data_IF_340841801868
#
_entry.id   IF_340841801868
#
_cell.length_a   1.000
_cell.length_b   1.000
_cell.length_c   1.000
_cell.angle_alpha   90.00
_cell.angle_beta   90.00
_cell.angle_gamma   90.00
#
_symmetry.space_group_name_H-M   'P 1'
#
loop_
_entity.id
_entity.type
_entity.pdbx_description
1 polymer ?
#
# COMPACT_ATOMS: atom_id res chain seq x y z
N UNK A 1 -2.32 70.37 -1.17
CA UNK A 1 -1.79 69.61 -0.40
C UNK A 1 -1.50 68.59 -1.40
N UNK A 2 -0.25 68.27 -1.92
CA UNK A 2 -0.21 67.41 -2.95
C UNK A 2 -0.41 65.77 -2.42
N UNK A 3 -1.43 65.28 -3.88
CA UNK A 3 -1.55 63.90 -3.63
C UNK A 3 -0.51 63.06 -3.96
N UNK A 4 -0.19 62.31 -2.39
CA UNK A 4 0.97 61.36 -3.29
C UNK A 4 0.75 60.26 -4.35
N UNK A 5 1.50 60.23 -5.18
CA UNK A 5 1.09 59.24 -6.50
C UNK A 5 1.62 57.71 -5.89
N UNK A 6 0.58 56.53 -5.58
CA UNK A 6 1.15 55.56 -5.29
C UNK A 6 2.53 54.66 -6.31
N UNK A 7 3.44 54.26 -6.13
CA UNK A 7 4.21 53.04 -7.05
C UNK A 7 3.26 52.25 -7.90
N UNK A 8 3.33 52.37 -9.61
CA UNK A 8 2.26 51.10 -9.97
C UNK A 8 3.11 49.65 -9.34
N UNK A 9 3.93 49.62 -8.90
CA UNK A 9 4.55 48.19 -8.83
C UNK A 9 4.31 47.77 -7.37
N UNK A 10 3.63 48.88 -6.43
CA UNK A 10 3.05 48.57 -5.39
C UNK A 10 1.24 48.43 -5.00
N UNK A 11 0.66 48.00 -6.47
CA UNK A 11 -0.94 48.03 -6.82
C UNK A 11 -1.15 46.51 -7.24
N UNK A 12 -2.13 46.29 -6.33
CA UNK A 12 -1.91 44.87 -6.89
C UNK A 12 -3.33 44.96 -7.81
N UNK A 13 -2.68 44.04 -9.13
CA UNK A 13 -3.48 44.38 -10.35
C UNK A 13 -4.59 44.09 -10.57
N UNK A 14 -5.44 43.01 -9.65
CA UNK A 14 -6.81 42.60 -9.30
C UNK A 14 -7.98 43.71 -8.87
N UNK A 15 -7.22 44.35 -7.44
CA UNK A 15 -7.80 45.27 -6.74
C UNK A 15 -7.65 46.79 -7.60
N UNK A 16 -6.31 46.80 -7.47
CA UNK A 16 -5.62 48.25 -7.86
C UNK A 16 -5.53 48.76 -6.90
N UNK A 17 -5.44 48.12 -5.84
CA UNK A 17 -4.85 48.89 -4.33
C UNK A 17 -3.70 48.48 -3.99
N UNK A 18 -2.95 48.99 -3.15
CA UNK A 18 -1.68 48.92 -2.40
C UNK A 18 -1.37 47.29 -1.93
N UNK A 19 -0.46 46.73 -2.24
CA UNK A 19 -0.54 45.26 -1.93
C UNK A 19 -0.28 45.41 -0.21
N UNK A 20 -0.52 44.29 0.59
CA UNK A 20 -0.47 44.30 1.77
C UNK A 20 0.06 42.72 2.01
N UNK A 21 0.21 41.90 1.05
CA UNK A 21 1.17 40.53 1.09
C UNK A 21 1.14 40.34 -0.33
N UNK A 22 2.17 40.76 -1.10
CA UNK A 22 2.70 40.67 -2.13
C UNK A 22 2.60 39.11 -2.54
N UNK A 23 2.31 38.26 -3.56
CA UNK A 23 2.65 36.53 -3.47
C UNK A 23 2.87 36.85 -5.12
N UNK A 24 4.15 36.11 -5.50
CA UNK A 24 4.22 35.85 -6.87
C UNK A 24 3.54 34.61 -7.15
N UNK A 25 2.78 34.30 -8.41
CA UNK A 25 2.16 33.40 -8.99
C UNK A 25 3.38 32.57 -10.42
N UNK A 26 2.91 31.55 -10.89
CA UNK A 26 4.51 30.83 -11.90
C UNK A 26 4.57 31.79 -13.19
N UNK A 27 3.38 32.45 -13.51
CA UNK A 27 4.01 33.52 -14.76
C UNK A 27 4.63 34.54 -14.59
N UNK A 28 5.34 34.85 -13.29
CA UNK A 28 6.21 35.75 -12.13
C UNK A 28 5.61 36.94 -12.06
N UNK A 29 4.01 37.35 -11.91
CA UNK A 29 3.19 38.54 -11.55
C UNK A 29 3.39 38.56 -10.21
N UNK A 30 3.32 39.26 -9.46
CA UNK A 30 2.62 39.56 -8.58
C UNK A 30 1.12 40.40 -8.03
N UNK A 31 0.79 39.71 -7.23
CA UNK A 31 -0.55 39.93 -6.71
C UNK A 31 -0.51 40.42 -5.30
N UNK A 32 -1.17 40.85 -4.53
CA UNK A 32 -1.84 40.74 -2.70
C UNK A 32 -2.56 38.96 -2.71
N UNK A 33 -2.33 38.33 -1.92
CA UNK A 33 -2.52 37.50 -1.23
C UNK A 33 -4.23 37.12 -1.20
N UNK A 34 -4.76 38.04 -1.00
CA UNK A 34 -5.84 37.72 -0.63
C UNK A 34 -7.35 37.90 -2.15
N UNK A 35 -6.43 38.74 -2.75
CA UNK A 35 -7.44 38.63 -3.98
C UNK A 35 -6.56 37.59 -5.10
N UNK A 36 -5.53 37.32 -5.04
CA UNK A 36 -5.25 36.14 -5.70
C UNK A 36 -5.73 34.72 -5.23
N UNK A 37 -6.23 34.19 -4.33
CA UNK A 37 -6.74 33.61 -3.59
C UNK A 37 -7.95 33.32 -3.71
N UNK A 38 -8.64 34.79 -3.99
CA UNK A 38 -10.14 34.91 -4.40
C UNK A 38 -10.70 34.36 -5.35
N UNK A 39 -9.76 34.57 -6.75
CA UNK A 39 -9.85 34.58 -7.96
C UNK A 39 -9.39 33.23 -8.30
N UNK A 40 -8.59 32.20 -7.70
CA UNK A 40 -7.96 31.01 -8.25
C UNK A 40 -8.92 29.96 -7.00
N UNK A 41 -9.19 30.15 -6.11
CA UNK A 41 -10.00 29.41 -5.30
C UNK A 41 -11.41 29.94 -5.30
N UNK A 42 -11.96 30.48 -5.18
CA UNK A 42 -13.67 31.61 -5.07
C UNK A 42 -13.87 31.48 -6.12
N UNK A 43 -13.30 31.93 -6.91
CA UNK A 43 -14.17 32.11 -8.55
C UNK A 43 -13.58 31.02 -9.24
N UNK A 44 -12.72 29.97 -8.82
CA UNK A 44 -12.88 28.66 -9.71
C UNK A 44 -11.31 28.74 -11.16
N UNK A 45 -10.80 29.99 -10.96
CA UNK A 45 -10.20 30.16 -12.26
C UNK A 45 -8.87 29.45 -12.12
N UNK A 46 -8.31 28.81 -13.20
CA UNK A 46 -7.26 28.56 -13.34
C UNK A 46 -6.11 29.18 -14.08
N UNK A 47 -5.98 30.61 -14.47
CA UNK A 47 -5.55 31.13 -15.42
C UNK A 47 -5.02 32.23 -14.73
N UNK A 48 -3.93 32.81 -14.80
CA UNK A 48 -3.08 34.36 -14.50
C UNK A 48 -4.31 35.75 -14.98
N UNK A 49 -4.44 36.44 -14.08
CA UNK A 49 -5.46 37.40 -14.31
C UNK A 49 -4.89 38.59 -15.45
N UNK A 50 -3.94 38.24 -15.15
CA UNK A 50 -3.13 39.56 -16.26
C UNK A 50 -2.53 39.12 -17.64
N UNK A 51 -2.14 37.69 -17.38
CA UNK A 51 -1.27 37.19 -18.90
C UNK A 51 -2.07 36.30 -19.71
N UNK A 52 -3.61 35.55 -18.80
CA UNK A 52 -4.51 34.81 -19.50
C UNK A 52 -3.93 33.54 -19.63
N UNK A 53 -3.02 33.37 -19.26
CA UNK A 53 -1.84 32.01 -19.30
C UNK A 53 -2.57 31.14 -18.06
N UNK A 54 -2.98 29.80 -18.20
CA UNK A 54 -2.82 28.82 -17.40
C UNK A 54 -1.88 28.60 -16.50
N UNK A 55 -1.81 28.44 -15.35
CA UNK A 55 -0.85 28.61 -14.18
C UNK A 55 -0.29 26.68 -14.07
N UNK A 56 0.64 26.62 -14.07
CA UNK A 56 1.39 25.08 -13.90
C UNK A 56 1.45 24.95 -12.62
N UNK A 57 1.23 25.66 -11.61
CA UNK A 57 0.76 25.41 -10.62
C UNK A 57 0.25 25.80 -9.85
N UNK A 58 -0.64 25.79 -8.94
CA UNK A 58 -1.33 26.97 -7.68
C UNK A 58 -0.76 27.42 -6.48
N UNK A 59 0.72 26.84 -6.47
CA UNK A 59 1.72 27.66 -5.20
C UNK A 59 1.73 29.22 -5.50
N UNK A 60 1.57 29.74 -4.33
CA UNK A 60 2.26 31.64 -4.43
C UNK A 60 3.53 31.27 -3.29
N UNK A 61 4.24 32.02 -4.30
CA UNK A 61 5.60 32.28 -4.20
C UNK A 61 5.75 33.88 -3.12
N UNK A 62 5.68 33.97 -1.66
CA UNK A 62 5.92 35.20 -1.25
C UNK A 62 6.86 36.19 -1.63
N UNK A 63 6.44 37.32 -2.37
CA UNK A 63 7.51 38.25 -2.74
C UNK A 63 7.98 38.82 -1.69
N UNK A 64 9.09 38.90 -0.63
CA UNK A 64 9.60 39.58 0.11
C UNK A 64 9.76 40.81 0.11
N UNK A 65 11.38 40.69 -0.78
CA UNK A 65 11.70 41.97 -1.29
C UNK A 65 10.87 42.98 -1.83
N UNK A 66 9.68 42.90 -2.78
CA UNK A 66 8.28 43.83 -2.53
C UNK A 66 8.07 44.31 -1.55
N UNK A 67 7.07 43.09 -0.49
CA UNK A 67 6.84 44.04 0.85
C UNK A 67 7.57 44.67 1.81
N UNK A 68 9.06 44.83 1.66
CA UNK A 68 9.88 45.44 2.47
C UNK A 68 9.91 46.94 2.10
N UNK A 69 10.33 46.83 0.27
CA UNK A 69 9.95 48.16 -0.13
C UNK A 69 8.31 48.87 -0.10
N UNK A 70 7.37 48.20 -0.15
CA UNK A 70 6.13 48.79 0.15
C UNK A 70 6.24 49.64 1.73
N UNK A 71 6.71 48.70 1.96
CA UNK A 71 6.58 49.29 3.83
C UNK A 71 7.48 50.12 4.33
N UNK A 72 9.00 50.11 3.73
CA UNK A 72 10.01 50.96 3.46
C UNK A 72 9.57 53.17 2.99
N UNK A 73 8.80 52.31 2.11
CA UNK A 73 7.51 53.86 1.35
C UNK A 73 6.63 54.29 2.46
N UNK A 74 5.72 53.43 2.89
CA UNK A 74 4.92 53.92 3.56
C UNK A 74 5.11 54.56 4.91
N UNK A 75 6.57 53.87 5.26
CA UNK A 75 6.93 54.73 6.64
C UNK A 75 7.44 56.02 6.16
N UNK A 76 8.03 55.83 4.94
CA UNK A 76 8.92 57.49 4.23
C UNK A 76 7.54 58.38 4.57
N UNK A 77 6.54 58.71 3.85
CA UNK A 77 4.88 58.85 3.66
C UNK A 77 4.21 58.99 4.98
N UNK A 78 4.71 58.41 6.11
CA UNK A 78 3.96 59.03 7.07
C UNK A 78 3.28 60.01 7.27
N UNK A 79 4.12 61.07 7.10
CA UNK A 79 3.71 62.47 7.65
C UNK A 79 2.68 63.10 6.76
N UNK A 80 1.77 62.11 5.88
CA UNK A 80 1.35 62.72 4.48
C UNK A 80 -0.05 61.92 4.69
N UNK A 81 -0.01 61.05 6.06
CA UNK A 81 -1.18 60.02 6.09
C UNK A 81 -1.43 58.86 5.67
N UNK A 82 -0.58 58.20 5.20
CA UNK A 82 0.17 57.17 5.08
C UNK A 82 0.31 55.98 6.05
N UNK A 83 -0.52 55.43 6.42
CA UNK A 83 -0.69 54.81 7.43
C UNK A 83 0.78 53.62 7.02
N UNK A 84 1.48 53.27 7.79
CA UNK A 84 2.48 52.22 7.90
C UNK A 84 1.68 50.73 7.53
N UNK A 85 1.50 49.55 6.87
CA UNK A 85 1.03 48.69 6.33
C UNK A 85 2.05 47.68 7.31
N UNK A 86 1.14 46.99 8.29
CA UNK A 86 1.64 46.52 9.32
C UNK A 86 1.66 44.62 9.11
N UNK A 87 3.18 44.36 9.57
CA UNK A 87 3.74 42.82 8.97
C UNK A 87 2.41 41.92 8.76
N UNK A 88 1.97 41.82 7.83
CA UNK A 88 0.96 40.09 8.07
C UNK A 88 1.62 39.19 9.27
N UNK A 89 1.10 39.25 10.26
CA UNK A 89 1.66 37.98 11.15
C UNK A 89 2.05 36.39 10.41
N UNK A 90 3.08 35.88 10.18
CA UNK A 90 3.26 34.86 9.27
C UNK A 90 2.01 34.14 10.05
N UNK A 91 1.26 33.75 8.40
CA UNK A 91 0.01 32.78 8.58
C UNK A 91 0.21 31.73 9.83
N UNK A 92 -0.31 31.51 10.62
CA UNK A 92 -0.18 30.66 11.79
C UNK A 92 -0.07 29.28 10.82
N UNK A 93 1.26 28.60 10.44
CA UNK A 93 1.38 27.48 9.60
C UNK A 93 0.03 26.57 9.94
N UNK A 94 -0.60 25.94 9.04
CA UNK A 94 -1.58 24.86 9.15
C UNK A 94 -0.81 24.07 10.10
N UNK A 95 0.47 23.83 10.41
CA UNK A 95 0.76 22.39 11.12
C UNK A 95 0.58 23.29 12.30
N UNK A 96 0.66 24.38 13.24
CA UNK A 96 0.62 24.92 14.76
C UNK A 96 -0.51 25.13 15.10
N UNK A 97 -1.63 25.25 14.17
CA UNK A 97 -3.26 24.59 14.20
C UNK A 97 -3.56 23.25 14.19
N UNK A 98 -2.30 22.71 13.98
CA UNK A 98 -3.17 21.24 13.79
C UNK A 98 -2.24 20.04 14.63
N UNK A 99 -0.70 21.32 15.25
CA UNK A 99 -0.60 20.52 16.65
C UNK A 99 -1.20 21.06 18.03
N UNK A 100 -1.83 22.28 17.90
CA UNK A 100 -2.51 23.06 18.84
C UNK A 100 -4.15 21.60 19.31
N UNK A 101 -4.35 21.37 17.56
CA UNK A 101 -5.38 20.45 17.84
C UNK A 101 -5.57 19.42 18.54
N UNK A 102 -4.17 18.71 17.72
CA UNK A 102 -3.50 17.17 18.51
C UNK A 102 -3.45 16.91 20.18
N UNK A 103 -2.99 18.00 20.30
CA UNK A 103 -2.66 18.34 21.47
C UNK A 103 -3.69 18.31 23.04
N UNK A 104 -4.94 18.87 22.59
CA UNK A 104 -6.26 19.12 22.56
C UNK A 104 -7.16 18.06 22.52
N UNK A 105 -7.28 17.26 21.45
CA UNK A 105 -7.71 15.54 21.62
C UNK A 105 -6.81 14.62 22.34
N UNK A 106 -5.30 15.04 22.22
CA UNK A 106 -4.90 13.78 23.67
C UNK A 106 -5.71 13.86 25.19
N UNK A 107 -6.16 15.14 25.29
CA UNK A 107 -6.57 15.39 27.06
C UNK A 107 -7.60 14.88 26.67
N UNK A 108 -8.71 14.51 25.74
CA UNK A 108 -9.77 14.47 26.28
C UNK A 108 -10.27 12.72 26.65
N UNK A 109 -11.63 12.56 26.77
CA UNK A 109 -12.57 11.22 27.10
C UNK A 109 -12.36 10.88 25.64
N UNK A 110 -12.30 9.14 25.91
CA UNK A 110 -12.34 8.66 24.43
C UNK A 110 -13.76 8.54 23.75
N UNK A 111 -15.31 9.07 24.73
CA UNK A 111 -16.24 9.93 24.42
C UNK A 111 -16.27 10.59 23.54
N UNK A 112 -15.26 11.46 23.35
CA UNK A 112 -15.52 12.61 22.04
C UNK A 112 -14.19 12.46 21.23
N UNK A 113 -13.36 11.25 21.12
CA UNK A 113 -12.22 11.21 20.16
C UNK A 113 -12.94 11.40 18.48
N UNK A 114 -14.31 10.41 18.56
CA UNK A 114 -14.64 10.41 17.04
C UNK A 114 -15.20 12.11 16.60
N UNK A 115 -15.64 13.49 17.54
CA UNK A 115 -15.61 14.49 16.95
C UNK A 115 -14.32 14.97 16.09
N UNK A 116 -13.07 14.77 16.95
CA UNK A 116 -12.24 15.19 16.38
C UNK A 116 -11.32 14.18 14.77
N UNK A 117 -11.56 12.65 15.19
CA UNK A 117 -11.47 12.11 13.98
C UNK A 117 -12.02 12.65 12.80
N UNK A 118 -13.51 13.04 12.73
CA UNK A 118 -14.17 13.72 12.02
C UNK A 118 -13.67 15.13 11.49
N UNK A 119 -13.11 15.83 12.52
CA UNK A 119 -12.34 17.24 11.89
C UNK A 119 -11.20 16.16 11.16
N UNK A 120 -10.45 15.93 11.65
CA UNK A 120 -8.99 15.48 11.24
C UNK A 120 -9.27 14.85 9.72
N UNK A 121 -10.44 14.20 9.86
CA UNK A 121 -10.66 13.51 8.82
C UNK A 121 -11.21 14.80 6.98
N UNK A 122 -11.93 15.57 7.73
CA UNK A 122 -12.28 17.12 6.68
C UNK A 122 -11.04 17.69 6.17
N UNK A 123 -9.94 17.65 7.11
CA UNK A 123 -8.27 18.25 6.72
C UNK A 123 -7.96 17.71 5.90
N UNK A 124 -7.61 16.33 6.44
CA UNK A 124 -6.67 14.98 5.63
C UNK A 124 -7.15 14.59 4.16
N UNK A 125 -8.43 15.00 3.90
CA UNK A 125 -9.23 14.67 2.42
C UNK A 125 -9.09 16.15 1.77
N UNK A 126 -9.18 17.62 2.31
CA UNK A 126 -8.91 18.43 1.30
C UNK A 126 -7.79 18.37 0.59
N UNK A 127 -7.13 18.71 0.51
CA UNK A 127 -5.61 18.38 -0.79
C UNK A 127 -4.77 17.82 0.20
N UNK A 128 -3.40 17.61 -0.90
CA UNK A 128 -2.43 17.11 -0.86
C UNK A 128 -0.97 18.09 0.27
N UNK A 129 -1.66 18.98 0.59
CA UNK A 129 -0.62 19.79 1.57
C UNK A 129 -1.31 19.87 2.70
N UNK A 130 -2.44 19.55 2.53
CA UNK A 130 -3.15 19.26 4.14
C UNK A 130 -3.00 17.99 4.98
N UNK A 131 -2.54 17.23 4.12
CA UNK A 131 -1.68 15.55 4.46
C UNK A 131 -0.64 16.03 4.85
N UNK A 132 0.58 16.38 4.38
CA UNK A 132 1.74 16.73 4.74
C UNK A 132 2.05 17.82 5.71
N UNK A 133 1.26 18.77 6.20
CA UNK A 133 1.04 19.47 7.03
C UNK A 133 0.24 18.53 8.28
N UNK A 134 -0.68 17.61 8.61
CA UNK A 134 -0.80 16.36 9.25
C UNK A 134 -0.16 15.78 9.45
N UNK A 135 0.88 15.21 8.98
CA UNK A 135 2.18 14.52 9.10
C UNK A 135 3.26 15.49 9.90
N UNK A 136 4.12 16.82 9.08
CA UNK A 136 4.32 17.33 10.06
C UNK A 136 4.18 17.63 11.51
N UNK A 137 2.72 17.76 11.92
CA UNK A 137 2.35 18.26 13.30
C UNK A 137 2.06 16.73 14.60
N UNK A 138 2.58 15.59 13.78
CA UNK A 138 2.53 14.49 14.35
C UNK A 138 1.53 13.85 14.69
N UNK A 139 0.67 14.02 13.44
CA UNK A 139 -0.39 13.03 13.46
C UNK A 139 -0.92 11.65 12.87
N UNK A 140 0.44 11.36 12.99
CA UNK A 140 0.64 10.10 12.30
C UNK A 140 0.69 8.82 13.98
N UNK A 141 1.58 9.57 14.90
CA UNK A 141 1.49 8.97 16.03
C UNK A 141 0.68 9.27 17.02
N UNK A 142 -0.14 10.21 16.79
CA UNK A 142 -1.38 10.51 17.70
C UNK A 142 -2.28 9.47 16.89
N UNK A 143 -2.30 9.76 15.46
CA UNK A 143 -3.18 8.33 15.23
C UNK A 143 -3.14 7.22 15.41
N UNK A 144 -1.77 6.69 15.73
CA UNK A 144 -1.19 5.42 15.96
C UNK A 144 -1.72 4.98 17.57
N UNK A 145 -1.47 6.02 17.89
CA UNK A 145 -1.88 6.17 19.51
C UNK A 145 -3.49 5.73 19.80
N UNK A 146 -4.19 6.30 18.99
CA UNK A 146 -6.13 6.24 18.89
C UNK A 146 -6.37 4.71 18.60
N UNK A 147 -5.67 4.29 17.61
CA UNK A 147 -5.32 2.71 17.33
C UNK A 147 -4.97 1.64 18.00
N UNK A 148 -3.58 2.03 19.18
CA UNK A 148 -3.50 1.14 20.09
C UNK A 148 -4.46 0.96 21.55
N UNK A 149 -5.17 2.83 21.40
CA UNK A 149 -6.06 2.82 23.12
C UNK A 149 -7.70 2.35 22.22
N UNK A 150 -8.13 2.23 21.29
CA UNK A 150 -8.89 1.98 20.65
C UNK A 150 -9.83 0.22 20.77
N UNK A 151 -9.09 -0.36 21.44
CA UNK A 151 -9.22 -1.69 21.75
C UNK A 151 -10.65 -1.80 21.87
N UNK A 152 -11.37 -1.27 22.55
CA UNK A 152 -13.02 -0.59 23.49
C UNK A 152 -13.89 -0.22 22.07
N UNK A 153 -13.17 0.25 20.88
CA UNK A 153 -14.57 0.78 20.56
C UNK A 153 -13.69 0.58 18.86
N UNK A 154 -14.30 -0.12 17.89
CA UNK A 154 -13.84 -0.80 16.71
C UNK A 154 -14.68 0.71 15.67
N UNK A 155 -15.34 1.31 15.84
CA UNK A 155 -15.70 2.57 15.13
C UNK A 155 -14.64 4.19 15.51
N UNK A 156 -13.85 3.75 16.52
CA UNK A 156 -12.47 4.80 16.68
C UNK A 156 -11.85 4.42 15.46
N UNK A 157 -11.19 3.46 16.32
CA UNK A 157 -10.15 2.56 15.40
C UNK A 157 -10.24 2.47 14.04
N UNK A 158 -11.71 2.04 13.67
CA UNK A 158 -11.73 2.19 11.91
C UNK A 158 -11.13 3.49 10.90
N UNK A 159 -12.20 4.76 11.93
CA UNK A 159 -11.90 6.02 11.70
C UNK A 159 -10.55 6.72 11.73
N UNK A 160 -10.01 6.01 13.01
CA UNK A 160 -7.88 6.53 12.43
C UNK A 160 -7.31 6.03 11.54
N UNK A 161 -7.66 4.45 10.86
CA UNK A 161 -7.22 4.08 10.41
C UNK A 161 -7.46 4.91 8.84
N UNK A 162 -8.64 5.34 8.56
CA UNK A 162 -9.15 5.99 7.38
C UNK A 162 -8.16 7.22 7.47
N UNK A 163 -7.81 7.19 8.24
CA UNK A 163 -7.73 8.91 8.25
C UNK A 163 -5.44 8.74 7.63
N UNK A 164 -4.86 7.68 8.81
CA UNK A 164 -3.87 6.92 8.35
C UNK A 164 -3.89 6.44 7.07
N UNK A 165 -4.23 5.75 6.78
CA UNK A 165 -4.20 5.26 5.49
C UNK A 165 -4.50 6.30 4.16
N UNK A 166 -5.07 7.59 4.66
CA UNK A 166 -4.84 8.20 3.50
C UNK A 166 -3.48 9.36 3.33
N UNK A 167 -2.84 9.13 4.37
CA UNK A 167 -1.39 9.94 4.51
C UNK A 167 -0.51 9.21 3.59
N UNK A 168 0.34 9.44 3.02
CA UNK A 168 1.44 9.76 2.46
C UNK A 168 2.89 9.49 3.24
N UNK A 169 2.48 8.43 4.35
CA UNK A 169 3.88 8.33 5.33
C UNK A 169 4.90 8.00 5.10
N UNK A 170 5.82 8.82 5.55
CA UNK A 170 7.21 8.05 5.07
C UNK A 170 7.43 6.93 5.34
N UNK A 171 8.55 6.06 5.43
CA UNK A 171 9.11 5.28 5.45
C UNK A 171 9.22 5.42 7.22
N UNK A 172 10.17 6.69 7.51
CA UNK A 172 10.63 6.23 8.78
C UNK A 172 9.43 6.22 9.68
N UNK A 173 8.49 7.43 9.35
CA UNK A 173 7.20 7.14 10.16
C UNK A 173 6.71 5.76 10.37
N UNK A 174 6.57 5.03 9.12
CA UNK A 174 6.04 3.60 9.13
C UNK A 174 6.81 2.55 9.67
N UNK A 175 7.81 2.47 9.96
CA UNK A 175 8.59 1.69 10.84
C UNK A 175 8.54 2.07 12.52
N UNK A 176 8.39 3.24 12.47
CA UNK A 176 8.10 4.01 14.25
C UNK A 176 6.25 2.98 14.44
N UNK A 177 5.43 2.83 13.66
CA UNK A 177 4.47 2.37 14.11
C UNK A 177 4.35 0.94 14.30
N UNK A 178 5.95 0.00 14.23
CA UNK A 178 5.89 -1.33 14.42
C UNK A 178 6.77 -1.61 16.32
N UNK A 179 7.14 -0.33 16.66
CA UNK A 179 8.14 -0.25 17.68
C UNK A 179 7.43 -0.49 18.94
N UNK A 180 6.30 -0.21 19.44
CA UNK A 180 5.42 -0.34 20.37
C UNK A 180 5.25 -1.41 20.91
N UNK A 181 5.76 -2.49 21.43
CA UNK A 181 5.74 -4.01 21.83
C UNK A 181 4.15 -4.72 21.17
N UNK A 182 4.06 -4.57 20.13
CA UNK A 182 3.09 -5.25 18.86
C UNK A 182 1.90 -4.80 19.52
N UNK A 183 1.41 -3.48 20.15
CA UNK A 183 0.17 -3.25 20.21
C UNK A 183 -0.80 -2.68 19.26
N UNK A 184 -0.46 -1.91 18.37
CA UNK A 184 -0.46 -1.38 16.71
C UNK A 184 -0.94 -2.54 16.16
N UNK A 185 -0.07 -3.29 15.96
CA UNK A 185 -0.72 -4.63 15.17
C UNK A 185 -1.69 -5.74 15.90
N UNK A 186 -1.84 -5.77 17.09
CA UNK A 186 -2.52 -6.62 17.53
C UNK A 186 -3.85 -5.91 17.58
N UNK A 187 -4.21 -4.57 17.74
CA UNK A 187 -5.74 -3.38 17.30
C UNK A 187 -5.49 -3.67 15.54
N UNK A 188 -4.98 -3.49 14.82
CA UNK A 188 -5.37 -3.88 13.72
C UNK A 188 -5.79 -5.47 13.46
N UNK A 189 -5.02 -6.13 13.76
CA UNK A 189 -5.30 -7.58 13.37
C UNK A 189 -6.95 -7.99 14.35
N UNK A 190 -7.51 -7.49 15.39
CA UNK A 190 -8.73 -7.06 15.38
C UNK A 190 -9.73 -6.55 14.38
N UNK A 191 -9.33 -4.83 13.77
CA UNK A 191 -10.21 -4.43 12.79
C UNK A 191 -10.17 -5.88 11.82
N UNK A 192 -8.99 -6.11 11.60
CA UNK A 192 -9.34 -7.85 10.43
C UNK A 192 -10.37 -8.29 10.93
N UNK A 193 -10.28 -8.75 11.86
CA UNK A 193 -11.56 -9.85 12.02
C UNK A 193 -12.76 -9.01 12.57
N UNK A 194 -13.43 -7.99 12.95
CA UNK A 194 -14.46 -7.71 13.09
C UNK A 194 -14.90 -6.80 12.26
N UNK A 195 -13.96 -5.64 11.47
CA UNK A 195 -14.18 -4.90 10.76
C UNK A 195 -14.97 -5.02 9.92
N UNK A 196 -15.70 -3.77 9.30
CA UNK A 196 -16.25 -4.08 7.62
C UNK A 196 -15.44 -4.17 6.53
N UNK A 197 -15.77 -4.57 5.44
CA UNK A 197 -14.95 -4.55 4.12
C UNK A 197 -14.46 -3.45 3.79
N UNK A 198 -14.35 -2.17 3.93
CA UNK A 198 -13.98 -1.40 3.56
C UNK A 198 -12.49 -0.96 4.51
N UNK A 199 -12.69 -1.03 5.75
CA UNK A 199 -11.95 -0.84 7.03
C UNK A 199 -10.95 -1.92 6.32
N UNK A 200 -11.28 -3.41 6.38
CA UNK A 200 -10.67 -4.38 6.43
C UNK A 200 -9.30 -4.19 5.14
N UNK A 201 -10.29 -3.77 4.04
CA UNK A 201 -9.40 -3.52 2.60
C UNK A 201 -7.77 -2.21 2.80
N UNK A 202 -8.71 -1.49 3.42
CA UNK A 202 -7.54 -0.45 4.07
C UNK A 202 -6.45 -1.10 4.92
N UNK A 203 -6.66 -1.40 6.06
CA UNK A 203 -5.79 -1.99 6.56
C UNK A 203 -4.87 -2.98 6.21
N UNK A 204 -5.02 -3.96 5.15
CA UNK A 204 -4.43 -4.51 4.31
C UNK A 204 -3.97 -4.08 3.52
N UNK A 205 -3.89 -2.45 3.22
CA UNK A 205 -3.33 -1.29 2.22
C UNK A 205 -2.17 -0.82 3.18
N UNK A 206 -2.35 -0.52 4.61
CA UNK A 206 -1.50 -0.13 5.04
C UNK A 206 -0.33 -0.94 5.54
N UNK A 207 -1.21 -2.16 6.26
CA UNK A 207 -0.18 -3.54 6.44
C UNK A 207 0.98 -3.79 5.25
N UNK A 208 0.55 -3.23 4.17
CA UNK A 208 1.46 -3.81 3.12
C UNK A 208 2.52 -2.66 2.71
N UNK A 209 2.14 -1.62 3.04
CA UNK A 209 3.15 -0.30 2.99
C UNK A 209 4.12 -0.58 4.57
N UNK A 210 3.45 -1.32 5.60
CA UNK A 210 4.62 -1.15 6.75
C UNK A 210 5.77 -2.04 6.89
N UNK A 211 5.08 -3.51 6.54
CA UNK A 211 5.82 -4.59 6.07
C UNK A 211 7.06 -4.47 5.06
N UNK A 212 6.68 -3.90 3.87
CA UNK A 212 7.63 -3.28 3.01
C UNK A 212 8.73 -2.73 3.59
N UNK A 213 8.35 -1.93 4.78
CA UNK A 213 10.01 -1.29 5.69
C UNK A 213 10.24 -2.06 6.79
N UNK A 214 9.25 -2.73 7.18
CA UNK A 214 9.70 -3.35 8.67
C UNK A 214 10.94 -3.52 9.02
N UNK A 215 11.59 -3.58 10.11
CA UNK A 215 12.55 -4.30 10.55
C UNK A 215 12.52 -5.84 11.24
N UNK A 216 13.60 -7.13 10.43
CA UNK A 216 13.13 -8.00 10.76
C UNK A 216 12.64 -8.74 12.33
N UNK A 217 13.22 -8.07 12.83
CA UNK A 217 12.63 -8.22 14.23
C UNK A 217 10.86 -8.55 14.33
N UNK A 218 10.01 -7.74 13.78
CA UNK A 218 8.59 -7.61 13.33
C UNK A 218 8.24 -8.59 12.47
N UNK A 219 8.83 -8.79 11.54
CA UNK A 219 8.86 -9.53 10.10
C UNK A 219 8.92 -11.18 10.92
N UNK A 220 9.45 -11.46 12.08
CA UNK A 220 9.62 -13.07 12.76
C UNK A 220 8.44 -12.55 14.12
N UNK A 221 7.88 -11.83 14.49
CA UNK A 221 6.83 -11.91 15.42
C UNK A 221 5.80 -12.42 15.62
N UNK A 222 5.17 -11.80 14.28
CA UNK A 222 3.85 -11.98 14.29
C UNK A 222 2.68 -13.79 14.71
N UNK A 223 1.34 -12.88 15.34
CA UNK A 223 0.93 -14.12 16.20
C UNK A 223 -0.27 -15.37 14.68
N UNK A 224 -0.42 -16.14 15.23
CA UNK A 224 -1.47 -17.37 14.59
C UNK A 224 -2.38 -16.27 13.69
N UNK A 225 -3.48 -15.54 14.75
CA UNK A 225 -4.38 -14.89 14.29
C UNK A 225 -4.60 -13.70 12.98
N UNK A 226 -3.03 -13.23 13.37
CA UNK A 226 -2.88 -12.66 11.92
C UNK A 226 -3.00 -13.11 10.93
N UNK A 227 -2.40 -14.28 10.55
CA UNK A 227 -2.72 -15.17 9.19
C UNK A 227 -3.97 -15.78 8.99
N UNK A 228 -4.63 -16.15 10.11
CA UNK A 228 -6.01 -16.19 9.80
C UNK A 228 -6.87 -15.35 9.39
N UNK A 229 -6.76 -14.20 9.87
CA UNK A 229 -7.31 -12.98 8.94
C UNK A 229 -6.68 -12.49 7.87
N UNK A 230 -5.29 -12.60 7.33
CA UNK A 230 -5.34 -12.26 5.91
C UNK A 230 -5.85 -13.74 5.30
N UNK A 231 -6.19 -14.54 5.69
CA UNK A 231 -6.55 -15.99 5.08
C UNK A 231 -8.26 -15.43 4.53
N UNK A 232 -8.88 -14.64 5.70
CA UNK A 232 -10.25 -14.27 5.45
C UNK A 232 -10.13 -13.47 4.62
N UNK A 233 -9.50 -12.52 4.56
CA UNK A 233 -9.61 -11.63 3.66
C UNK A 233 -8.95 -12.11 1.78
N UNK A 234 -8.32 -12.74 1.78
CA UNK A 234 -8.29 -13.69 0.79
C UNK A 234 -9.43 -14.09 0.33
N UNK A 235 -10.41 -14.73 1.08
CA UNK A 235 -11.32 -15.75 1.08
C UNK A 235 -12.74 -14.87 0.70
N UNK A 236 -12.68 -13.70 1.48
CA UNK A 236 -13.91 -12.89 1.44
C UNK A 236 -13.78 -12.60 -0.43
N UNK A 237 -12.57 -12.29 -0.81
CA UNK A 237 -12.26 -11.74 -1.92
C UNK A 237 -12.91 -9.93 -2.19
N UNK A 238 -12.46 -8.90 -1.03
CA UNK A 238 -12.81 -7.54 -0.58
C UNK A 238 -13.28 -6.83 -1.78
N UNK A 239 -11.89 -7.05 -2.48
CA UNK A 239 -11.36 -6.18 -3.39
C UNK A 239 -9.74 -6.39 -4.23
N UNK A 240 -10.08 -6.81 -5.36
CA UNK A 240 -8.48 -6.97 -6.80
C UNK A 240 -7.31 -6.24 -5.44
N UNK A 241 -7.43 -5.29 -5.02
CA UNK A 241 -6.78 -4.25 -4.35
C UNK A 241 -6.14 -5.02 -3.02
N UNK A 242 -7.03 -5.13 -2.26
CA UNK A 242 -6.87 -5.88 -0.96
C UNK A 242 -6.42 -7.10 -0.64
N UNK A 243 -6.72 -8.08 -1.86
CA UNK A 243 -6.31 -9.37 -2.31
C UNK A 243 -5.16 -9.56 -2.70
N UNK A 244 -5.02 -8.67 -3.68
CA UNK A 244 -3.12 -8.45 -4.11
C UNK A 244 -1.87 -7.84 -2.92
N UNK A 245 -2.85 -6.83 -1.96
CA UNK A 245 -2.05 -6.45 -0.96
C UNK A 245 -1.59 -7.68 0.22
N UNK A 246 -2.95 -8.43 0.73
CA UNK A 246 -2.31 -9.74 1.20
C UNK A 246 -1.93 -10.84 0.29
N UNK A 247 -1.61 -10.50 -0.21
CA UNK A 247 -0.52 -11.77 -1.16
C UNK A 247 0.72 -11.31 -0.96
N UNK A 248 1.20 -10.01 -1.11
CA UNK A 248 2.27 -9.36 -1.15
C UNK A 248 2.80 -9.40 0.57
N UNK A 249 2.21 -9.11 1.06
CA UNK A 249 1.98 -9.10 2.59
C UNK A 249 2.45 -10.68 2.72
N UNK A 250 1.80 -11.84 2.46
CA UNK A 250 2.43 -13.05 2.53
C UNK A 250 3.61 -13.87 2.19
N UNK A 251 4.15 -13.19 0.79
CA UNK A 251 5.54 -13.13 0.21
C UNK A 251 6.12 -12.80 1.11
N UNK A 252 6.34 -11.45 1.65
CA UNK A 252 7.15 -10.92 2.34
C UNK A 252 7.10 -11.72 3.80
N UNK A 253 6.37 -11.88 4.21
CA UNK A 253 6.62 -12.76 5.57
C UNK A 253 6.22 -14.35 5.83
N UNK A 254 5.81 -15.39 4.58
CA UNK A 254 6.44 -16.73 4.34
C UNK A 254 8.02 -17.44 4.03
N UNK A 255 8.92 -16.26 3.63
CA UNK A 255 10.22 -16.58 3.90
C UNK A 255 10.81 -17.13 5.08
N UNK A 256 9.91 -16.60 6.25
CA UNK A 256 10.51 -16.96 7.78
C UNK A 256 9.51 -18.47 8.20
N UNK A 257 10.69 -19.20 8.29
CA UNK A 257 10.26 -20.66 8.71
C UNK A 257 8.83 -20.74 9.85
N UNK A 258 9.04 -20.00 10.56
CA UNK A 258 7.64 -19.93 11.81
C UNK A 258 6.54 -19.22 11.09
N UNK A 259 6.77 -18.31 10.64
CA UNK A 259 5.26 -17.59 9.42
C UNK A 259 4.69 -18.65 8.81
N UNK A 260 5.40 -19.53 7.94
CA UNK A 260 4.99 -20.07 7.21
C UNK A 260 4.10 -21.43 7.62
N UNK A 261 4.88 -22.20 8.67
CA UNK A 261 3.91 -23.10 9.68
C UNK A 261 2.63 -22.30 9.89
N UNK A 262 2.58 -20.99 10.65
CA UNK A 262 1.67 -20.44 11.08
C UNK A 262 0.45 -19.83 10.25
N UNK A 263 0.92 -19.23 8.64
CA UNK A 263 0.24 -18.97 7.08
C UNK A 263 -0.34 -20.74 7.03
N UNK A 264 0.56 -21.67 7.27
CA UNK A 264 -0.51 -22.91 6.40
C UNK A 264 -1.96 -23.27 8.13
N UNK A 265 -1.24 -23.18 9.14
CA UNK A 265 -2.38 -23.22 10.29
C UNK A 265 -3.50 -22.27 9.97
N UNK A 266 -3.34 -20.88 9.79
CA UNK A 266 -4.79 -20.34 9.86
C UNK A 266 -5.20 -20.24 8.05
N UNK A 267 -5.04 -21.53 7.53
CA UNK A 267 -5.93 -21.16 6.74
C UNK A 267 -5.24 -21.01 4.65
N UNK A 268 -4.19 -20.43 5.21
CA UNK A 268 -3.96 -19.98 3.76
C UNK A 268 -3.95 -20.89 2.79
N UNK A 269 -3.33 -22.30 2.59
CA UNK A 269 -3.36 -23.41 1.94
C UNK A 269 -4.72 -23.25 1.13
N UNK A 270 -5.88 -23.87 1.67
CA UNK A 270 -6.71 -23.95 0.57
C UNK A 270 -7.13 -22.67 0.30
N UNK A 271 -7.68 -21.39 0.80
CA UNK A 271 -7.42 -20.20 0.10
C UNK A 271 -6.82 -19.85 -0.79
N UNK A 272 -5.38 -20.21 -0.94
CA UNK A 272 -4.83 -19.64 -1.93
C UNK A 272 -5.45 -20.87 -3.45
N UNK A 273 -5.98 -22.06 -3.70
CA UNK A 273 -5.84 -23.00 -4.26
C UNK A 273 -7.74 -22.51 -4.88
N UNK A 274 -8.28 -22.25 -3.97
CA UNK A 274 -10.08 -22.05 -4.31
C UNK A 274 -9.59 -20.48 -5.40
N UNK A 275 -8.77 -19.75 -4.73
CA UNK A 275 -8.21 -18.70 -5.54
C UNK A 275 -7.55 -18.76 -7.24
N UNK A 276 -6.65 -20.24 -7.40
CA UNK A 276 -6.23 -20.30 -8.52
C UNK A 276 -7.00 -21.02 -9.25
N UNK A 277 -8.19 -21.65 -8.67
CA UNK A 277 -9.18 -22.14 -9.37
C UNK A 277 -10.01 -20.93 -9.91
N UNK A 278 -10.57 -19.95 -9.05
CA UNK A 278 -11.43 -18.83 -9.61
C UNK A 278 -10.71 -17.55 -10.80
N UNK A 279 -9.47 -17.74 -10.74
CA UNK A 279 -8.78 -16.79 -11.37
C UNK A 279 -7.96 -17.35 -12.57
N UNK A 280 -8.77 -17.78 -13.57
CA UNK A 280 -8.07 -18.32 -15.14
C UNK A 280 -7.61 -16.67 -15.44
N UNK A 281 -7.94 -15.60 -15.67
CA UNK A 281 -7.32 -14.82 -16.49
C UNK A 281 -6.87 -13.52 -15.73
N UNK A 282 -6.01 -13.64 -14.79
CA UNK A 282 -5.35 -12.48 -14.26
C UNK A 282 -3.98 -13.15 -13.89
N UNK A 283 -2.46 -13.08 -14.84
CA UNK A 283 -1.73 -13.27 -14.80
C UNK A 283 -0.60 -12.87 -13.60
N UNK A 284 -0.87 -11.95 -13.27
CA UNK A 284 0.18 -10.95 -12.26
C UNK A 284 -0.32 -11.84 -10.73
N UNK A 285 -1.77 -11.77 -10.67
CA UNK A 285 -2.52 -12.48 -9.67
C UNK A 285 -2.16 -13.78 -9.11
N UNK A 286 -2.44 -15.21 -10.47
CA UNK A 286 -1.78 -15.68 -10.15
C UNK A 286 -0.04 -16.31 -10.05
N UNK A 287 0.46 -15.33 -10.36
CA UNK A 287 2.03 -15.43 -10.42
C UNK A 287 2.29 -15.09 -8.64
N UNK A 288 1.28 -14.56 -8.42
CA UNK A 288 1.50 -14.20 -6.35
C UNK A 288 1.36 -14.98 -6.03
N UNK A 289 -0.04 -15.91 -5.91
CA UNK A 289 -0.58 -16.77 -5.34
C UNK A 289 0.02 -18.00 -5.46
N UNK A 290 0.73 -18.34 -6.47
CA UNK A 290 2.48 -19.61 -7.00
C UNK A 290 3.39 -19.03 -6.03
N UNK A 291 3.93 -18.18 -5.70
CA UNK A 291 4.74 -17.46 -5.84
C UNK A 291 4.58 -17.85 -3.65
N UNK A 292 3.06 -17.71 -2.99
CA UNK A 292 3.34 -17.87 -1.67
C UNK A 292 2.91 -19.38 -2.26
N UNK A 293 2.22 -20.16 -2.40
CA UNK A 293 2.01 -21.73 -2.65
C UNK A 293 3.44 -22.65 -1.96
N UNK A 294 4.31 -21.52 -3.23
CA UNK A 294 6.02 -22.62 -3.32
C UNK A 294 6.87 -22.37 -2.26
N UNK A 295 6.55 -20.93 -1.59
CA UNK A 295 6.96 -20.90 0.15
C UNK A 295 6.47 -21.41 0.97
N UNK A 296 5.03 -21.94 1.36
CA UNK A 296 4.12 -22.83 1.89
C UNK A 296 4.30 -24.40 1.84
N UNK A 297 4.74 -24.79 0.55
CA UNK A 297 5.34 -26.07 0.44
C UNK A 297 6.77 -26.13 0.97
N UNK A 298 7.19 -25.80 1.29
CA UNK A 298 8.81 -25.47 1.96
C UNK A 298 8.48 -26.05 3.21
N UNK A 299 7.74 -26.17 3.86
CA UNK A 299 7.41 -26.85 5.17
C UNK A 299 6.31 -28.13 5.01
N UNK A 300 6.21 -29.44 5.85
CA UNK A 300 5.72 -30.43 5.99
C UNK A 300 4.30 -30.14 5.97
N UNK A 301 3.81 -29.26 6.73
CA UNK A 301 2.52 -28.62 6.62
C UNK A 301 1.78 -28.52 5.66
N UNK A 302 3.02 -27.29 5.19
CA UNK A 302 2.00 -26.62 3.30
C UNK A 302 2.05 -27.59 2.52
N UNK A 303 2.90 -28.77 2.66
CA UNK A 303 2.45 -29.60 1.29
C UNK A 303 2.05 -30.74 2.08
N UNK A 304 1.77 -31.18 2.98
CA UNK A 304 0.16 -31.81 3.52
C UNK A 304 -0.79 -31.01 3.13
N UNK A 305 -1.20 -29.72 3.40
CA UNK A 305 -1.87 -29.06 3.05
C UNK A 305 -2.17 -29.12 1.91
N UNK A 306 -1.67 -28.87 1.38
CA UNK A 306 -1.47 -28.68 -1.02
C UNK A 306 -2.00 -30.21 -0.68
N UNK A 307 -1.51 -31.25 -0.63
CA UNK A 307 -2.18 -32.60 -1.08
C UNK A 307 -3.69 -33.44 -0.10
N UNK A 308 -3.88 -32.66 0.81
CA UNK A 308 -5.28 -32.69 1.76
C UNK A 308 -6.36 -32.17 0.57
N UNK A 309 -5.56 -30.84 0.28
CA UNK A 309 -7.04 -30.27 -0.77
C UNK A 309 -7.29 -31.20 -2.45
N UNK A 310 -8.53 -31.50 -2.55
CA UNK A 310 -8.83 -32.19 -3.57
C UNK A 310 -8.03 -31.91 -4.91
N UNK A 311 -8.02 -30.52 -5.09
CA UNK A 311 -7.71 -29.81 -6.34
C UNK A 311 -6.18 -28.99 -6.28
N UNK A 312 -5.76 -29.23 -5.45
CA UNK A 312 -4.26 -28.97 -5.21
C UNK A 312 -3.39 -29.55 -6.25
N UNK A 313 -2.81 -30.69 -6.04
CA UNK A 313 -1.60 -31.15 -7.52
C UNK A 313 -2.68 -30.61 -9.04
N UNK A 314 -3.39 -30.80 -8.80
CA UNK A 314 -4.23 -30.51 -9.95
C UNK A 314 -4.52 -28.98 -10.98
N UNK A 315 -4.79 -28.18 -9.75
CA UNK A 315 -4.75 -26.26 -10.68
C UNK A 315 -3.16 -26.32 -10.49
N UNK A 316 -2.13 -26.56 -9.49
CA UNK A 316 -0.89 -26.01 -10.02
C UNK A 316 0.44 -26.60 -10.84
N UNK A 317 -0.39 -27.99 -11.27
CA UNK A 317 -0.44 -28.59 -12.64
C UNK A 317 -0.64 -27.99 -14.23
N UNK A 318 -1.83 -27.87 -13.95
CA UNK A 318 -2.91 -26.35 -15.00
C UNK A 318 -2.51 -25.45 -15.19
N UNK A 319 -1.42 -24.71 -14.25
CA UNK A 319 -0.90 -23.36 -14.26
C UNK A 319 0.49 -23.33 -15.29
N UNK A 320 0.69 -24.74 -14.76
CA UNK A 320 2.40 -24.91 -15.77
C UNK A 320 2.19 -24.02 -17.06
N UNK A 321 2.43 -23.57 -17.84
CA UNK A 321 2.61 -23.41 -19.17
C UNK A 321 1.39 -22.28 -19.75
N UNK A 322 0.83 -21.99 -18.51
CA UNK A 322 -0.53 -21.29 -18.90
C UNK A 322 -1.05 -19.84 -18.50
N UNK A 323 0.00 -19.57 -17.94
CA UNK A 323 -0.10 -18.10 -17.01
C UNK A 323 1.35 -17.42 -17.54
N UNK A 324 2.88 -17.73 -17.04
CA UNK A 324 4.12 -17.43 -17.37
C UNK A 324 4.99 -18.10 -17.00
N UNK A 325 5.93 -18.02 -17.77
CA UNK A 325 7.22 -18.56 -17.79
C UNK A 325 7.40 -18.14 -15.90
N UNK A 326 7.30 -16.86 -15.13
CA UNK A 326 7.86 -17.60 -13.66
C UNK A 326 6.44 -17.88 -12.82
N UNK A 327 5.52 -18.13 -13.36
CA UNK A 327 4.25 -18.92 -12.51
C UNK A 327 4.95 -20.62 -12.60
N UNK A 328 5.18 -20.78 -14.49
CA UNK A 328 6.03 -22.30 -14.64
C UNK A 328 7.02 -22.93 -13.77
N UNK A 329 7.70 -21.52 -13.13
CA UNK A 329 9.16 -22.44 -12.61
C UNK A 329 8.55 -22.49 -11.16
N UNK A 330 7.54 -21.55 -10.67
CA UNK A 330 6.81 -21.99 -9.31
C UNK A 330 6.13 -22.87 -8.83
N UNK A 331 5.33 -23.22 -10.21
CA UNK A 331 4.90 -24.71 -10.05
C UNK A 331 5.25 -25.80 -10.04
N UNK A 332 6.50 -25.60 -10.77
CA UNK A 332 7.49 -26.60 -10.88
C UNK A 332 8.31 -26.99 -9.57
N UNK A 333 8.74 -26.15 -8.81
CA UNK A 333 8.76 -26.39 -7.61
C UNK A 333 8.34 -26.47 -6.62
N UNK A 334 6.97 -26.38 -6.90
CA UNK A 334 5.84 -27.10 -5.80
C UNK A 334 5.75 -28.10 -5.99
N UNK A 335 5.44 -28.44 -7.15
CA UNK A 335 6.10 -30.29 -7.34
C UNK A 335 6.93 -30.33 -7.34
N UNK A 336 7.98 -30.02 -7.01
CA UNK A 336 9.54 -30.78 -6.71
C UNK A 336 9.81 -31.14 -5.30
N UNK A 337 9.00 -30.43 -4.52
CA UNK A 337 9.02 -29.82 -3.15
C UNK A 337 8.17 -31.82 -2.69
N UNK A 338 6.92 -31.30 -3.47
CA UNK A 338 6.15 -32.68 -3.09
C UNK A 338 6.66 -34.21 -3.53
N UNK A 339 7.32 -34.03 -4.94
CA UNK A 339 7.93 -35.84 -5.33
C UNK A 339 9.72 -35.68 -4.50
N UNK A 340 10.12 -34.85 -3.74
CA UNK A 340 10.98 -35.03 -3.04
C UNK A 340 11.07 -35.37 -1.63
N UNK A 341 10.02 -34.90 -1.09
CA UNK A 341 9.44 -34.72 0.29
C UNK A 341 8.13 -35.84 0.71
N UNK A 342 7.68 -35.79 -0.04
CA UNK A 342 5.83 -35.96 0.58
C UNK A 342 5.59 -37.20 -1.27
N UNK A 343 6.30 -37.89 -1.81
CA UNK A 343 6.11 -39.29 -2.70
C UNK A 343 5.74 -40.02 -1.84
N UNK A 344 4.94 -39.98 -1.61
CA UNK A 344 4.25 -41.75 -1.53
C UNK A 344 3.45 -42.20 -2.62
N UNK A 345 3.74 -43.99 -2.74
CA UNK A 345 2.71 -44.46 -3.89
C UNK A 345 1.72 -44.28 -4.61
N UNK A 346 0.34 -43.24 -3.59
CA UNK A 346 -0.63 -42.61 -3.49
C UNK A 346 0.00 -41.32 -4.40
N UNK A 347 0.62 -40.77 -4.10
CA UNK A 347 0.74 -39.31 -4.69
C UNK A 347 1.17 -39.21 -6.09
N UNK A 348 2.20 -40.23 -6.10
CA UNK A 348 3.25 -40.56 -7.86
C UNK A 348 2.06 -41.19 -8.52
N UNK A 349 0.88 -42.01 -8.02
CA UNK A 349 -0.30 -42.42 -9.16
C UNK A 349 -1.38 -41.44 -9.24
N UNK A 350 -1.77 -40.67 -8.26
CA UNK A 350 -2.68 -39.33 -8.51
C UNK A 350 -1.89 -38.09 -9.96
N UNK A 351 -0.65 -38.05 -9.43
CA UNK A 351 0.34 -37.53 -10.58
C UNK A 351 0.32 -37.52 -11.82
N UNK A 352 0.32 -39.06 -11.88
CA UNK A 352 0.10 -39.62 -13.14
C UNK A 352 -1.49 -39.81 -14.01
N UNK A 353 -2.18 -39.86 -13.11
CA UNK A 353 -3.71 -39.00 -13.09
C UNK A 353 -4.15 -37.94 -13.76
N UNK A 354 -3.60 -36.83 -12.76
CA UNK A 354 -3.73 -35.85 -12.71
C UNK A 354 -2.77 -35.30 -14.38
N UNK A 355 -1.88 -36.12 -15.11
CA UNK A 355 -0.65 -35.60 -16.61
C UNK A 355 0.03 -35.38 -15.92
N UNK A 356 0.05 -34.60 -14.43
CA UNK A 356 1.24 -34.24 -13.94
C UNK A 356 3.04 -34.42 -15.06
N UNK A 357 3.21 -35.36 -15.15
CA UNK A 357 4.11 -36.30 -15.79
C UNK A 357 4.28 -35.87 -17.39
N UNK A 358 3.22 -36.00 -17.96
CA UNK A 358 3.08 -35.35 -19.22
C UNK A 358 3.55 -33.74 -19.03
N UNK A 359 3.12 -33.15 -18.41
CA UNK A 359 3.19 -31.60 -18.36
C UNK A 359 4.92 -31.33 -18.23
N UNK A 360 5.66 -32.34 -17.05
CA UNK A 360 6.65 -31.60 -16.90
C UNK A 360 7.58 -32.04 -18.25
N UNK A 361 7.31 -33.73 -19.19
CA UNK A 361 7.63 -33.70 -20.46
C UNK A 361 7.82 -32.54 -21.15
N UNK A 362 6.54 -31.61 -21.61
CA UNK A 362 6.17 -30.59 -22.19
C UNK A 362 7.10 -29.36 -21.90
N UNK A 363 7.36 -29.44 -20.48
CA UNK A 363 8.27 -28.04 -19.86
C UNK A 363 9.79 -28.50 -20.29
N UNK A 364 10.51 -29.42 -21.24
CA UNK A 364 11.17 -29.91 -21.75
C UNK A 364 11.09 -29.29 -22.75
N UNK A 365 10.20 -29.71 -23.52
CA UNK A 365 10.46 -29.27 -25.09
C UNK A 365 10.36 -27.71 -25.08
N UNK A 366 9.46 -27.11 -24.41
CA UNK A 366 8.94 -26.00 -25.09
C UNK A 366 10.13 -24.71 -24.42
N UNK A 367 10.35 -23.66 -24.71
CA UNK A 367 10.85 -22.72 -23.93
C UNK A 367 10.66 -22.44 -22.67
N UNK A 368 11.64 -22.62 -21.89
CA UNK A 368 11.42 -22.21 -20.21
C UNK A 368 13.00 -22.11 -19.63
N UNK A 369 13.26 -21.59 -18.67
CA UNK A 369 14.15 -21.02 -18.08
C UNK A 369 15.26 -23.01 -17.81
N UNK A 370 16.22 -22.20 -18.16
CA UNK A 370 17.26 -22.96 -17.61
C UNK A 370 16.51 -24.33 -16.49
N UNK A 371 16.81 -24.06 -15.21
CA UNK A 371 16.57 -24.04 -14.00
C UNK A 371 15.60 -24.47 -13.64
N UNK A 372 14.24 -24.31 -14.19
CA UNK A 372 12.90 -24.98 -14.39
C UNK A 372 12.92 -26.34 -14.83
N UNK A 373 13.70 -26.02 -16.40
CA UNK A 373 13.79 -27.31 -17.54
C UNK A 373 14.86 -28.79 -16.21
N UNK A 374 15.51 -27.91 -15.84
CA UNK A 374 16.71 -28.99 -14.91
C UNK A 374 15.96 -29.53 -13.80
N UNK A 375 15.00 -29.09 -12.90
CA UNK A 375 14.40 -29.33 -11.64
C UNK A 375 13.11 -30.26 -12.58
N UNK A 376 12.68 -30.02 -13.47
CA UNK A 376 11.63 -30.85 -14.66
C UNK A 376 12.29 -32.49 -14.64
N UNK A 377 13.51 -32.55 -15.18
CA UNK A 377 14.31 -33.67 -15.58
C UNK A 377 14.93 -34.14 -14.22
N UNK A 378 15.46 -33.50 -13.18
CA UNK A 378 15.58 -34.16 -12.03
C UNK A 378 14.36 -34.86 -11.33
N UNK A 379 13.25 -34.59 -11.44
CA UNK A 379 11.73 -35.08 -10.80
C UNK A 379 11.47 -36.22 -11.63
N UNK A 380 11.59 -36.36 -13.26
CA UNK A 380 11.49 -37.25 -13.83
C UNK A 380 12.25 -38.35 -13.72
N UNK A 381 13.78 -37.98 -13.25
CA UNK A 381 14.82 -39.13 -12.96
C UNK A 381 13.97 -40.05 -11.92
N UNK A 382 14.16 -39.21 -10.50
CA UNK A 382 14.09 -39.38 -9.79
C UNK A 382 12.81 -40.53 -9.43
N UNK A 383 11.54 -40.66 -10.13
CA UNK A 383 10.49 -41.36 -9.77
C UNK A 383 10.34 -42.44 -11.02
N UNK A 384 11.08 -42.17 -11.65
CA UNK A 384 11.42 -42.90 -13.47
C UNK A 384 10.99 -44.70 -13.24
N UNK A 385 11.10 -45.00 -12.43
CA UNK A 385 10.27 -46.77 -11.85
C UNK A 385 8.90 -46.43 -12.12
N UNK A 386 8.20 -45.67 -11.92
CA UNK A 386 6.98 -45.51 -11.77
C UNK A 386 6.70 -44.71 -12.73
N UNK A 387 6.74 -43.91 -13.32
CA UNK A 387 6.25 -42.89 -14.38
C UNK A 387 6.98 -43.42 -16.27
N UNK A 388 7.88 -43.93 -15.93
CA UNK A 388 8.34 -43.67 -17.07
C UNK A 388 7.82 -45.22 -18.14
N UNK A 389 7.21 -46.23 -17.66
CA UNK A 389 6.26 -47.39 -18.44
C UNK A 389 5.03 -46.79 -18.25
N UNK A 390 4.41 -45.47 -17.76
CA UNK A 390 2.84 -45.80 -17.39
C UNK A 390 2.25 -44.88 -19.09
N UNK A 391 1.14 -45.69 -19.25
CA UNK A 391 0.52 -45.39 -20.35
C UNK A 391 -0.40 -44.33 -20.31
N UNK A 392 -0.38 -43.57 -19.00
CA UNK A 392 -1.08 -42.33 -19.25
C UNK A 392 -0.07 -40.92 -19.72
N UNK A 393 1.50 -41.10 -20.07
CA UNK A 393 2.09 -40.49 -21.29
C UNK A 393 2.40 -40.65 -22.44
N UNK A 394 1.66 -39.34 -23.29
CA UNK A 394 1.93 -39.94 -24.90
C UNK A 394 2.93 -40.02 -25.13
N UNK A 395 2.91 -40.80 -26.33
CA UNK A 395 4.02 -41.83 -26.70
C UNK A 395 4.96 -40.86 -27.77
N UNK A 396 4.60 -39.61 -27.97
CA UNK A 396 5.39 -38.75 -28.12
C UNK A 396 6.13 -37.52 -27.23
N UNK A 397 5.74 -37.66 -26.05
CA UNK A 397 6.26 -36.98 -24.69
C UNK A 397 7.51 -38.28 -24.44
N UNK A 398 7.42 -39.58 -24.68
CA UNK A 398 8.31 -40.51 -24.11
C UNK A 398 9.28 -40.53 -25.00
N UNK A 399 9.48 -39.83 -25.76
CA UNK A 399 11.04 -39.47 -26.44
C UNK A 399 11.75 -38.81 -25.73
N UNK A 400 10.84 -37.72 -24.76
CA UNK A 400 11.60 -36.70 -24.15
C UNK A 400 11.88 -36.90 -23.21
N UNK A 401 11.14 -38.22 -22.45
CA UNK A 401 11.41 -38.70 -20.92
C UNK A 401 13.32 -39.03 -20.58
N UNK A 402 13.90 -38.28 -20.15
CA UNK A 402 15.04 -38.57 -19.67
C UNK A 402 15.64 -39.78 -19.52
N UNK A 403 16.87 -40.12 -19.78
CA UNK A 403 17.39 -41.20 -19.60
C UNK A 403 17.58 -41.33 -18.45
N UNK A 404 17.98 -42.32 -17.60
CA UNK A 404 18.18 -43.16 -16.47
C UNK A 404 19.16 -42.30 -15.76
#
# INVERSE_FOLDING_TARGET
MDEIDVPSDFLCPISMEMMRDPVTVSTGITYDRENIERWLFSCKNNSCPVTKQVLSNTELTPNHTLRRLIQAWCTLNASHGIERIPTPKPPIEKVQILKVLIDEAKKLPNSQVLIYLRRLRSIAFENERSKRCLEEAGGVEFLASIVENGNNDITVTEAAVEILSSLKTSETHLKNLLNNDGEFLESLTQVLRRGNFQSRARITLLLKSIFEVADPIHLISLKLEFFEELGHVLDDQISQQASKAALKILVELCPWGRNRIKAVEGGAVPVLIELLIGSSDHRRFCELVLIVLDQLCGCAEGRAGLLKHGAGMAIVSKKILRVSHAASDRAVRILSSLCRFSATSRVLHEMLQLGVVSKLCLVLQVDSSLKTKERAREILKLHSRVWKKSSCIPANLLASYPSS
#
